data_IF_241604238562
#
_entry.id   IF_241604238562
#
_cell.length_a   1.000
_cell.length_b   1.000
_cell.length_c   1.000
_cell.angle_alpha   90.00
_cell.angle_beta   90.00
_cell.angle_gamma   90.00
#
_symmetry.space_group_name_H-M   'P 1'
#
loop_
_entity.id
_entity.type
_entity.pdbx_description
1 polymer ?
#
# COMPACT_ATOMS: atom_id res chain seq x y z
N UNK A 1 -19.45 28.01 0.55
CA UNK A 1 -18.73 27.42 1.64
C UNK A 1 -17.77 26.91 0.78
N UNK A 2 -16.27 26.95 0.66
CA UNK A 2 -15.11 26.56 -0.35
C UNK A 2 -14.81 25.10 0.83
N UNK A 3 -14.77 23.94 -0.17
CA UNK A 3 -14.77 22.62 -0.03
C UNK A 3 -13.44 22.68 1.44
N UNK A 4 -12.86 21.79 1.90
CA UNK A 4 -11.29 22.09 2.37
C UNK A 4 -10.36 21.99 2.30
N UNK A 5 -9.37 22.52 2.42
CA UNK A 5 -8.49 22.20 1.45
C UNK A 5 -7.94 20.09 1.51
N UNK A 6 -7.59 19.57 0.42
CA UNK A 6 -7.36 18.02 0.29
C UNK A 6 -5.85 18.00 1.44
N UNK A 7 -6.28 16.70 2.00
CA UNK A 7 -5.25 16.21 2.72
C UNK A 7 -3.75 16.26 2.85
N UNK A 8 -3.19 16.58 3.32
CA UNK A 8 -1.21 16.18 3.04
C UNK A 8 -1.35 14.69 3.23
N UNK A 9 -0.60 14.07 2.27
CA UNK A 9 -0.57 12.59 2.13
C UNK A 9 0.84 12.31 1.80
N UNK A 10 1.02 11.14 2.56
CA UNK A 10 2.44 10.21 2.53
C UNK A 10 2.12 9.36 2.07
N UNK A 11 2.86 8.23 0.59
CA UNK A 11 2.74 7.43 0.15
C UNK A 11 3.67 5.78 0.56
N UNK A 12 3.65 5.15 1.45
CA UNK A 12 4.73 4.14 1.42
C UNK A 12 4.25 2.79 0.79
N UNK A 13 5.10 2.69 -0.25
CA UNK A 13 4.91 1.10 -1.42
C UNK A 13 5.90 0.65 -0.79
N UNK A 14 5.05 -0.65 -0.52
CA UNK A 14 5.72 -2.31 0.01
C UNK A 14 6.37 -2.76 -1.24
N UNK A 15 7.18 -3.00 -1.43
CA UNK A 15 8.03 -3.43 -2.23
C UNK A 15 9.00 -4.68 -1.75
N UNK A 16 9.11 -4.76 -0.46
CA UNK A 16 10.13 -5.21 0.26
C UNK A 16 9.71 -7.15 0.04
N UNK A 17 8.68 -7.65 -0.75
CA UNK A 17 8.13 -9.21 -0.34
C UNK A 17 9.42 -9.99 -1.55
N UNK A 18 9.41 -11.07 -0.97
CA UNK A 18 10.72 -11.96 -1.82
C UNK A 18 9.83 -12.81 -3.28
N UNK A 19 8.46 -12.32 -3.70
CA UNK A 19 8.35 -12.71 -4.98
C UNK A 19 8.19 -14.18 -5.41
N UNK A 20 8.52 -15.19 -5.02
CA UNK A 20 8.91 -16.44 -4.82
C UNK A 20 8.20 -17.02 -5.88
N UNK A 21 6.83 -16.89 -5.29
CA UNK A 21 5.65 -17.18 -6.53
C UNK A 21 5.40 -17.33 -7.57
N UNK A 22 5.96 -16.07 -8.15
CA UNK A 22 6.27 -16.02 -9.62
C UNK A 22 7.12 -16.82 -10.40
N UNK A 23 8.12 -17.51 -9.84
CA UNK A 23 9.08 -18.39 -10.74
C UNK A 23 10.69 -17.54 -11.20
N UNK A 24 10.50 -16.95 -11.15
CA UNK A 24 11.40 -15.63 -12.57
C UNK A 24 12.73 -15.73 -11.54
N UNK A 25 12.96 -16.06 -10.61
CA UNK A 25 14.32 -15.78 -9.77
C UNK A 25 14.55 -13.94 -9.25
N UNK A 26 13.66 -13.59 -9.97
CA UNK A 26 14.05 -11.78 -10.19
C UNK A 26 12.60 -11.06 -9.04
N UNK A 27 12.94 -10.47 -8.34
CA UNK A 27 11.41 -9.94 -7.46
C UNK A 27 10.18 -9.34 -8.65
N UNK A 28 9.10 -9.80 -8.24
CA UNK A 28 7.67 -9.66 -9.12
C UNK A 28 7.94 -8.37 -9.40
N UNK A 29 8.07 -7.58 -8.43
CA UNK A 29 7.72 -5.81 -8.59
C UNK A 29 8.78 -5.29 -9.78
N UNK A 30 9.90 -6.21 -9.84
CA UNK A 30 10.90 -5.69 -10.96
C UNK A 30 10.55 -6.13 -12.62
N UNK A 31 9.64 -6.99 -12.30
CA UNK A 31 8.94 -7.76 -13.60
C UNK A 31 8.38 -6.53 -14.74
N UNK A 32 8.63 -6.90 -16.03
CA UNK A 32 7.81 -5.64 -17.06
C UNK A 32 6.41 -6.12 -17.20
N UNK A 33 5.58 -5.23 -16.72
CA UNK A 33 4.29 -5.10 -17.19
C UNK A 33 3.82 -4.10 -18.39
N UNK A 34 3.66 -4.62 -19.88
CA UNK A 34 4.03 -3.59 -21.21
C UNK A 34 5.00 -3.34 -21.47
N UNK A 35 6.16 -3.37 -21.05
CA UNK A 35 7.67 -3.13 -21.06
C UNK A 35 8.13 -2.34 -19.67
N UNK A 36 7.01 -1.58 -18.81
CA UNK A 36 7.00 -0.78 -17.50
C UNK A 36 7.38 -1.78 -15.93
N UNK A 37 8.58 -1.92 -15.40
CA UNK A 37 8.38 -2.37 -14.03
C UNK A 37 7.14 -2.38 -13.07
N UNK A 38 6.30 -3.43 -12.91
CA UNK A 38 5.28 -3.56 -11.86
C UNK A 38 5.24 -2.22 -10.99
N UNK A 39 6.43 -2.22 -10.35
CA UNK A 39 6.30 -0.96 -9.39
C UNK A 39 6.40 0.39 -9.76
N UNK A 40 6.32 0.47 -10.73
CA UNK A 40 6.86 1.47 -11.83
C UNK A 40 5.38 2.32 -12.27
N UNK A 41 4.38 1.32 -11.80
CA UNK A 41 3.27 1.74 -12.10
C UNK A 41 2.35 2.15 -11.13
N UNK A 42 2.65 1.60 -9.82
CA UNK A 42 2.74 2.26 -8.32
C UNK A 42 3.14 3.63 -7.78
N UNK A 43 3.99 3.65 -8.69
CA UNK A 43 5.08 5.26 -7.96
C UNK A 43 4.35 5.90 -8.97
N UNK A 44 3.94 6.28 -10.41
CA UNK A 44 3.58 6.76 -11.18
C UNK A 44 1.99 6.98 -10.64
N UNK A 45 1.24 6.83 -10.29
CA UNK A 45 -0.20 6.79 -9.72
C UNK A 45 -0.12 7.53 -8.17
N UNK A 46 1.00 6.88 -7.55
CA UNK A 46 0.86 7.80 -6.59
C UNK A 46 1.80 9.52 -6.56
N UNK A 47 2.71 9.47 -7.52
CA UNK A 47 3.22 10.46 -8.04
C UNK A 47 2.42 11.60 -8.75
N UNK A 48 1.72 11.33 -9.43
CA UNK A 48 0.73 12.03 -10.09
C UNK A 48 -0.43 12.64 -8.82
N UNK A 49 -0.19 12.41 -7.78
CA UNK A 49 -1.66 13.08 -7.32
C UNK A 49 -0.95 14.08 -6.36
N UNK A 50 -1.38 15.21 -6.36
CA UNK A 50 -0.88 16.45 -6.21
C UNK A 50 -1.24 16.29 -5.14
N UNK A 51 -1.72 16.25 -3.81
CA UNK A 51 -2.06 16.52 -2.87
C UNK A 51 -1.16 14.79 -2.37
N UNK A 52 -0.09 14.45 -2.43
CA UNK A 52 0.65 13.70 -2.17
C UNK A 52 1.94 14.07 -1.99
N UNK A 53 2.53 14.62 -0.84
CA UNK A 53 3.32 15.83 -0.65
C UNK A 53 4.78 14.18 -0.69
N UNK A 54 4.96 12.95 -0.01
CA UNK A 54 6.23 12.19 -0.29
C UNK A 54 5.76 11.29 -0.33
N UNK A 55 6.81 10.13 -1.04
CA UNK A 55 6.55 8.68 -1.53
C UNK A 55 7.72 8.13 -1.02
N UNK A 56 7.71 6.96 0.08
CA UNK A 56 8.40 5.91 0.19
C UNK A 56 8.35 5.21 -0.35
N UNK A 57 9.34 4.27 -1.05
CA UNK A 57 9.54 3.11 -1.41
C UNK A 57 10.48 1.90 -0.37
N UNK A 58 9.77 0.91 0.13
CA UNK A 58 10.06 0.02 0.93
C UNK A 58 10.46 -1.09 0.10
N UNK A 59 11.95 -1.29 0.51
CA UNK A 59 12.74 -2.49 -1.15
C UNK A 59 13.21 -3.37 -0.15
N UNK A 60 13.26 -4.53 -0.60
CA UNK A 60 14.11 -6.22 -0.33
C UNK A 60 15.74 -5.12 0.02
N UNK A 61 16.69 -5.36 0.55
CA UNK A 61 17.44 -5.54 0.78
C UNK A 61 18.36 -5.68 -0.59
N UNK A 62 18.64 -6.74 -0.96
CA UNK A 62 18.60 -7.32 -2.49
C UNK A 62 18.54 -6.53 -3.51
N UNK A 63 17.40 -6.06 -3.71
CA UNK A 63 16.86 -5.07 -4.64
C UNK A 63 17.19 -3.71 -4.83
N UNK A 64 17.29 -3.25 -3.50
CA UNK A 64 17.92 -1.59 -2.99
C UNK A 64 18.45 -1.12 -4.41
N UNK A 65 19.55 -1.52 -5.03
CA UNK A 65 19.73 -0.38 -6.24
C UNK A 65 18.84 -0.63 -7.35
N UNK A 66 18.09 -1.38 -7.82
CA UNK A 66 17.47 -1.94 -8.76
C UNK A 66 16.47 -0.79 -8.84
N UNK A 67 15.67 -0.69 -7.16
CA UNK A 67 14.32 0.29 -7.30
C UNK A 67 15.19 1.64 -7.13
N UNK A 68 15.86 1.81 -6.59
CA UNK A 68 16.41 3.18 -6.72
C UNK A 68 16.73 3.84 -8.11
N UNK A 69 17.44 2.77 -9.00
CA UNK A 69 17.87 3.38 -10.28
C UNK A 69 16.39 3.15 -10.96
N UNK A 70 14.74 2.32 -10.57
CA UNK A 70 13.70 2.65 -11.24
C UNK A 70 13.13 3.72 -10.48
N UNK A 71 12.85 4.18 -9.13
CA UNK A 71 12.62 5.18 -8.61
C UNK A 71 13.49 6.57 -9.58
N UNK A 72 14.59 6.83 -10.12
CA UNK A 72 15.17 7.78 -10.51
C UNK A 72 14.60 7.55 -12.12
N UNK A 73 14.39 6.71 -12.80
CA UNK A 73 13.96 6.53 -14.28
C UNK A 73 12.51 7.21 -14.16
N UNK A 74 11.75 6.69 -13.36
CA UNK A 74 10.34 6.63 -13.10
C UNK A 74 9.20 7.66 -12.31
N UNK A 75 10.52 8.69 -11.55
CA UNK A 75 10.08 9.18 -10.55
C UNK A 75 9.89 10.95 -11.58
N UNK A 76 8.54 11.32 -11.53
CA UNK A 76 7.86 13.05 -12.72
C UNK A 76 9.12 13.79 -12.07
N UNK A 77 9.83 14.84 -12.43
CA UNK A 77 10.48 16.04 -12.28
C UNK A 77 9.89 16.55 -11.28
N UNK A 78 10.23 17.26 -10.32
CA UNK A 78 9.96 17.86 -8.83
C UNK A 78 9.22 17.03 -8.19
N UNK A 79 9.25 16.42 -8.36
CA UNK A 79 8.42 14.60 -7.03
C UNK A 79 10.02 14.36 -6.48
N UNK A 80 9.70 14.00 -5.49
CA UNK A 80 10.25 13.31 -4.72
C UNK A 80 10.02 11.79 -3.54
N UNK A 81 11.05 11.18 -3.65
CA UNK A 81 10.68 9.82 -3.45
C UNK A 81 11.76 9.53 -2.87
N UNK A 82 11.93 8.81 -1.78
CA UNK A 82 13.16 7.73 -0.38
C UNK A 82 12.92 5.73 -0.96
N UNK A 83 14.14 5.91 -1.15
CA UNK A 83 13.98 4.18 -0.83
C UNK A 83 14.66 3.65 0.05
N UNK A 84 14.27 2.96 0.93
CA UNK A 84 14.53 2.38 2.09
C UNK A 84 14.54 1.29 2.40
N UNK A 85 15.50 0.39 2.88
CA UNK A 85 15.34 -1.29 3.07
C UNK A 85 14.36 -1.87 3.82
N UNK A 86 13.88 -2.85 3.51
CA UNK A 86 12.53 -3.70 4.08
C UNK A 86 12.85 -4.14 5.78
N UNK A 87 12.30 -4.50 6.33
CA UNK A 87 12.60 -5.45 7.47
C UNK A 87 11.65 -6.83 6.77
N UNK A 88 12.38 -8.45 7.90
CA UNK A 88 12.05 -9.52 7.70
C UNK A 88 10.42 -9.45 7.20
N UNK A 89 9.43 -8.72 7.75
CA UNK A 89 8.20 -9.31 7.60
C UNK A 89 7.31 -7.83 6.55
N UNK A 90 6.27 -8.40 6.30
CA UNK A 90 5.60 -6.94 5.97
C UNK A 90 5.35 -5.79 6.98
N UNK A 91 4.95 -6.28 8.16
CA UNK A 91 5.04 -5.32 9.41
C UNK A 91 6.14 -4.76 9.42
N UNK A 92 7.26 -4.99 9.66
CA UNK A 92 8.48 -4.74 9.46
C UNK A 92 8.84 -3.74 8.77
N UNK A 93 8.53 -4.36 7.41
CA UNK A 93 9.33 -3.42 6.01
C UNK A 93 8.13 -2.04 6.39
N UNK A 94 6.58 -1.68 6.96
CA UNK A 94 5.72 -0.94 6.49
C UNK A 94 6.09 0.12 7.70
N UNK A 95 6.53 -0.66 9.04
CA UNK A 95 7.44 0.17 10.07
C UNK A 95 8.90 1.10 9.45
N UNK A 96 9.57 0.20 8.64
CA UNK A 96 10.48 0.90 7.85
C UNK A 96 10.86 1.96 7.34
N UNK A 97 9.23 2.23 6.24
CA UNK A 97 8.83 3.31 5.55
C UNK A 97 7.93 4.48 6.56
N UNK A 98 7.23 3.92 7.90
CA UNK A 98 6.58 5.19 8.20
C UNK A 98 8.01 5.59 9.39
N UNK A 99 9.16 4.86 9.54
CA UNK A 99 9.94 5.48 10.33
C UNK A 99 10.29 6.69 9.68
N UNK A 100 10.98 6.90 8.15
CA UNK A 100 10.94 7.85 7.76
C UNK A 100 10.33 9.07 7.54
N UNK A 101 8.84 8.75 7.99
CA UNK A 101 7.87 9.71 7.93
C UNK A 101 7.74 10.51 9.50
N UNK A 102 8.27 10.01 10.33
CA UNK A 102 8.16 10.00 11.55
C UNK A 102 8.47 11.48 12.17
N UNK A 103 9.47 12.24 11.42
CA UNK A 103 9.26 13.48 12.02
C UNK A 103 8.20 14.42 11.44
N UNK A 104 8.13 14.57 10.41
CA UNK A 104 6.82 14.78 9.35
C UNK A 104 5.20 14.88 10.05
N UNK A 105 5.10 13.38 10.64
CA UNK A 105 3.98 13.28 11.29
C UNK A 105 4.15 13.55 12.50
N UNK A 106 5.00 14.16 13.19
CA UNK A 106 4.98 14.13 14.79
C UNK A 106 4.90 16.33 14.68
N UNK A 107 5.60 16.62 13.43
CA UNK A 107 5.69 17.79 13.35
C UNK A 107 3.85 18.39 12.66
N UNK A 108 2.99 16.94 12.43
CA UNK A 108 1.83 17.83 11.68
C UNK A 108 1.88 18.38 10.57
N UNK A 109 2.66 17.67 9.84
CA UNK A 109 2.94 18.11 8.73
C UNK A 109 2.41 17.00 7.12
N UNK A 110 1.80 16.27 7.76
CA UNK A 110 1.02 14.87 7.14
C UNK A 110 -0.14 15.21 7.82
N UNK A 111 -0.71 14.90 7.29
CA UNK A 111 -2.86 14.32 7.73
C UNK A 111 -2.80 13.02 7.56
N UNK A 112 -2.32 12.21 6.82
CA UNK A 112 -3.16 11.05 6.09
C UNK A 112 -1.55 10.21 5.82
N UNK A 113 -1.29 9.17 6.24
CA UNK A 113 -0.43 8.01 5.31
C UNK A 113 -0.97 6.78 5.08
N UNK A 114 -0.70 6.51 3.50
CA UNK A 114 -1.61 5.73 2.68
C UNK A 114 -0.34 4.43 2.58
N UNK A 115 -0.71 3.04 3.08
CA UNK A 115 0.34 2.07 2.82
C UNK A 115 -0.16 1.33 1.43
N UNK A 116 1.07 0.97 0.84
CA UNK A 116 -0.02 0.32 -0.52
C UNK A 116 1.00 -0.62 -1.24
N UNK A 117 0.41 -1.84 -1.44
CA UNK A 117 1.45 -2.77 -2.46
C UNK A 117 1.99 -2.59 -3.67
N UNK A 118 3.50 -2.34 -3.41
CA UNK A 118 4.10 -1.79 -4.85
C UNK A 118 3.42 -3.04 -6.22
N UNK A 119 2.89 -4.13 -5.60
CA UNK A 119 2.91 -5.37 -6.66
C UNK A 119 1.29 -5.10 -7.09
N UNK A 120 0.18 -4.03 -6.86
CA UNK A 120 -1.08 -3.75 -7.18
C UNK A 120 -1.07 -2.40 -8.53
N UNK A 121 -0.32 -2.94 -9.38
CA UNK A 121 -0.35 -1.71 -10.64
C UNK A 121 -1.21 -1.05 -11.09
N UNK A 122 -2.32 -1.62 -10.93
CA UNK A 122 -3.46 -1.17 -11.47
C UNK A 122 -4.48 -0.38 -10.18
N UNK A 123 -3.83 -0.53 -9.26
CA UNK A 123 -4.87 0.83 -7.98
C UNK A 123 -4.26 2.16 -9.04
N UNK A 124 -6.10 2.67 -9.23
CA UNK A 124 -5.92 4.00 -9.99
C UNK A 124 -5.82 5.38 -8.77
N UNK A 125 -5.52 6.26 -9.51
CA UNK A 125 -6.11 8.01 -9.14
C UNK A 125 -7.33 7.62 -8.38
N UNK A 126 -8.46 7.57 -8.63
CA UNK A 126 -9.54 7.97 -7.86
C UNK A 126 -9.93 6.76 -6.69
N UNK A 127 -9.51 5.74 -6.84
CA UNK A 127 -9.03 4.81 -5.70
C UNK A 127 -8.15 5.13 -4.71
N UNK A 128 -7.33 5.83 -4.76
CA UNK A 128 -6.25 6.98 -3.62
C UNK A 128 -7.05 7.77 -3.28
N UNK A 129 -7.30 8.39 -4.33
CA UNK A 129 -8.38 9.47 -3.84
C UNK A 129 -9.35 9.18 -2.64
N UNK A 130 -10.22 8.43 -2.94
CA UNK A 130 -11.31 8.05 -2.53
C UNK A 130 -11.24 7.63 -1.19
N UNK A 131 -10.12 6.09 -0.85
CA UNK A 131 -8.95 5.68 0.63
C UNK A 131 -8.76 7.26 1.21
N UNK A 132 -8.08 8.16 0.73
CA UNK A 132 -7.26 8.73 1.72
C UNK A 132 -7.98 10.12 1.90
N UNK A 133 -9.20 10.66 1.19
CA UNK A 133 -10.29 11.25 1.80
C UNK A 133 -11.22 10.66 2.75
N UNK A 134 -11.52 9.28 2.56
CA UNK A 134 -12.45 8.69 3.65
C UNK A 134 -11.50 8.40 4.55
N UNK A 135 -10.37 8.12 5.02
CA UNK A 135 -9.46 8.28 6.18
C UNK A 135 -9.12 9.55 6.95
N UNK A 136 -8.75 10.53 5.93
CA UNK A 136 -8.92 11.67 6.62
C UNK A 136 -10.35 12.09 7.44
N UNK A 137 -11.43 11.86 6.87
CA UNK A 137 -12.71 12.32 7.46
C UNK A 137 -12.64 11.35 8.50
N UNK A 138 -12.71 10.31 8.53
CA UNK A 138 -13.26 9.06 9.52
C UNK A 138 -12.06 8.24 10.06
N UNK A 139 -11.03 8.45 10.02
CA UNK A 139 -9.83 8.20 10.80
C UNK A 139 -8.62 6.81 10.23
N UNK A 140 -9.57 6.00 9.36
CA UNK A 140 -8.75 5.25 8.27
C UNK A 140 -10.03 4.59 7.40
N UNK A 141 -9.43 4.44 6.00
CA UNK A 141 -9.99 3.30 5.35
C UNK A 141 -9.49 2.44 4.16
N UNK A 142 -9.80 1.65 3.88
CA UNK A 142 -9.30 0.70 2.78
C UNK A 142 -10.26 0.33 1.84
N UNK A 143 -9.88 -0.15 0.62
CA UNK A 143 -10.69 -0.85 -0.41
C UNK A 143 -11.03 -2.62 -0.02
N UNK A 144 -12.10 -2.41 0.10
CA UNK A 144 -13.11 -4.02 0.48
C UNK A 144 -13.66 -4.53 -0.73
N UNK A 145 -13.52 -5.86 -0.93
CA UNK A 145 -14.71 -6.63 -1.97
C UNK A 145 -15.56 -7.32 -1.35
N UNK A 146 -16.53 -7.71 -1.47
CA UNK A 146 -17.28 -9.24 -1.30
C UNK A 146 -16.97 -10.25 -2.03
N UNK A 147 -16.61 -11.37 -0.52
CA UNK A 147 -15.80 -12.46 -1.02
C UNK A 147 -17.13 -13.70 -1.01
N UNK A 148 -18.08 -13.54 -1.69
CA UNK A 148 -18.94 -14.87 -2.21
C UNK A 148 -18.48 -16.32 -2.78
N UNK A 149 -19.16 -17.14 -2.11
CA UNK A 149 -18.89 -18.75 -2.19
C UNK A 149 -17.64 -19.33 -1.27
N UNK A 150 -17.28 -18.58 -0.20
CA UNK A 150 -16.16 -19.27 0.59
C UNK A 150 -17.19 -20.71 1.70
N UNK A 151 -16.65 -20.96 1.63
CA UNK A 151 -17.16 -22.28 2.53
C UNK A 151 -15.88 -22.94 3.62
N UNK A 152 -16.40 -23.42 5.12
CA UNK A 152 -14.90 -23.53 5.94
C UNK A 152 -14.56 -25.27 5.04
N UNK A 153 -13.09 -24.98 5.36
CA UNK A 153 -12.15 -26.22 4.62
C UNK A 153 -12.79 -27.48 4.64
N UNK A 154 -13.61 -28.02 5.25
CA UNK A 154 -14.23 -29.34 5.73
C UNK A 154 -15.23 -29.31 4.88
N UNK A 155 -15.56 -27.89 4.08
CA UNK A 155 -17.26 -28.27 3.16
C UNK A 155 -18.11 -28.17 3.63
N UNK A 156 -18.20 -27.59 5.42
CA UNK A 156 -19.74 -28.01 6.38
C UNK A 156 -20.54 -27.09 6.03
N UNK A 157 -19.93 -25.64 5.92
CA UNK A 157 -20.68 -24.84 6.31
C UNK A 157 -20.11 -23.53 5.38
N UNK A 158 -21.23 -22.77 4.81
CA UNK A 158 -21.37 -21.19 4.08
C UNK A 158 -20.54 -20.19 4.81
N UNK A 159 -19.54 -19.45 4.69
CA UNK A 159 -19.08 -18.27 5.75
C UNK A 159 -19.78 -17.12 4.57
N UNK A 160 -20.36 -16.11 5.48
CA UNK A 160 -20.93 -14.98 4.66
C UNK A 160 -20.55 -14.11 4.84
N UNK A 161 -20.60 -12.91 4.62
CA UNK A 161 -20.47 -11.29 5.19
C UNK A 161 -18.52 -10.82 5.47
N UNK A 162 -18.17 -12.25 4.82
CA UNK A 162 -16.47 -11.83 4.75
C UNK A 162 -16.06 -10.80 3.38
N UNK A 163 -15.01 -10.22 3.53
CA UNK A 163 -14.70 -9.30 2.45
C UNK A 163 -13.14 -9.44 2.04
N UNK A 164 -12.70 -9.47 1.21
CA UNK A 164 -11.17 -9.30 1.14
C UNK A 164 -10.64 -7.98 0.94
N UNK A 165 -9.44 -7.93 1.77
CA UNK A 165 -9.30 -6.23 1.66
C UNK A 165 -7.95 -6.44 0.47
N UNK A 166 -7.87 -5.08 0.07
CA UNK A 166 -7.06 -4.61 -0.62
C UNK A 166 -5.95 -3.20 -0.23
N UNK A 167 -5.32 -3.03 -1.23
CA UNK A 167 -4.63 -1.91 -0.60
C UNK A 167 -4.97 -0.70 -2.21
N UNK A 168 -4.62 1.01 -1.79
CA UNK A 168 -4.08 1.26 -0.47
C UNK A 168 -4.73 1.45 0.79
N UNK A 169 -4.27 1.12 1.49
CA UNK A 169 -4.63 1.44 3.01
C UNK A 169 -4.53 2.46 3.73
N UNK A 170 -5.52 3.43 4.21
CA UNK A 170 -5.09 4.97 4.39
C UNK A 170 -5.66 5.09 5.60
N UNK A 171 -4.29 5.52 6.83
CA UNK A 171 -4.90 5.97 8.07
C UNK A 171 -4.33 7.64 8.35
N UNK A 172 -5.15 8.23 9.52
CA UNK A 172 -4.64 9.26 9.77
C UNK A 172 -3.45 9.47 10.51
N UNK A 173 -2.44 10.28 10.43
CA UNK A 173 -0.64 9.91 10.26
C UNK A 173 -0.44 9.47 11.93
N UNK A 174 -0.50 10.21 12.59
CA UNK A 174 -0.82 9.96 13.76
C UNK A 174 -0.56 9.08 14.52
N UNK A 175 -2.38 8.64 15.09
CA UNK A 175 -2.72 7.89 15.09
C UNK A 175 -2.18 6.22 14.66
N UNK A 176 -1.93 6.19 13.61
CA UNK A 176 -0.78 5.13 12.62
C UNK A 176 0.34 4.86 13.17
N UNK A 177 1.17 5.90 13.41
CA UNK A 177 2.57 6.07 13.77
C UNK A 177 2.08 5.41 15.38
N UNK A 178 1.54 5.77 16.25
CA UNK A 178 1.61 5.21 17.81
C UNK A 178 0.83 3.96 17.70
N UNK A 179 0.00 3.26 16.68
CA UNK A 179 0.15 1.68 16.56
C UNK A 179 1.03 1.19 16.29
N UNK A 180 2.13 1.49 15.59
CA UNK A 180 3.17 0.76 15.14
C UNK A 180 4.21 1.03 15.67
N UNK A 181 4.48 2.22 16.96
CA UNK A 181 5.16 2.03 18.25
C UNK A 181 4.87 0.86 19.04
N UNK A 182 3.62 1.10 19.07
CA UNK A 182 2.65 0.27 20.32
C UNK A 182 3.50 -1.42 20.06
N UNK A 183 2.84 -1.61 18.32
CA UNK A 183 3.13 -2.96 17.85
C UNK A 183 4.95 -3.35 18.29
N UNK A 184 5.64 -2.29 18.04
CA UNK A 184 6.88 -2.36 18.00
C UNK A 184 7.51 -2.74 19.44
N UNK A 185 6.67 -2.28 20.19
CA UNK A 185 6.93 -2.43 21.40
C UNK A 185 6.79 -3.91 22.29
N UNK A 186 5.61 -4.54 21.68
CA UNK A 186 4.86 -5.49 22.01
C UNK A 186 5.87 -6.80 21.31
N UNK A 187 5.99 -6.38 20.20
CA UNK A 187 6.60 -7.46 19.32
C UNK A 187 5.80 -8.46 18.11
N UNK A 188 4.48 -7.52 18.24
CA UNK A 188 3.58 -7.76 17.21
C UNK A 188 3.89 -7.43 15.98
N UNK A 189 3.37 -8.29 15.22
CA UNK A 189 3.79 -9.23 13.55
C UNK A 189 2.31 -8.96 12.77
N UNK A 190 1.72 -8.19 12.55
CA UNK A 190 -0.05 -7.85 11.56
C UNK A 190 0.72 -8.18 10.29
N UNK A 191 -0.53 -8.66 9.63
CA UNK A 191 -0.95 -9.39 8.27
C UNK A 191 -0.73 -8.14 7.49
N UNK A 192 -1.50 -7.09 7.98
CA UNK A 192 -1.44 -5.59 6.77
C UNK A 192 -1.80 -4.82 7.91
N UNK A 193 -1.57 -3.27 7.58
CA UNK A 193 -1.72 -2.22 7.79
C UNK A 193 -3.36 -2.17 9.10
N UNK A 194 -4.20 -2.33 8.47
CA UNK A 194 -5.10 -2.35 8.95
C UNK A 194 -5.64 -3.32 10.05
N UNK A 195 -4.45 -4.07 10.42
CA UNK A 195 -4.68 -5.50 11.27
C UNK A 195 -3.39 -5.08 12.20
N UNK A 196 -2.64 -3.96 11.88
CA UNK A 196 -2.18 -3.60 13.24
C UNK A 196 -2.70 -2.38 14.52
N UNK A 197 -3.20 -1.68 13.20
CA UNK A 197 -4.17 -0.42 13.43
C UNK A 197 -5.27 -0.44 14.70
N UNK A 198 -6.05 -1.68 14.00
CA UNK A 198 -7.21 -1.88 14.88
C UNK A 198 -7.09 -2.84 16.34
N UNK A 199 -5.67 -2.97 16.14
CA UNK A 199 -5.10 -3.89 18.05
C UNK A 199 -4.43 -3.20 18.47
N UNK A 200 -4.43 -1.90 17.96
CA UNK A 200 -4.05 -1.11 19.11
C UNK A 200 -4.23 0.62 19.09
N UNK A 201 -5.71 0.77 18.33
CA UNK A 201 -6.37 1.56 18.07
C UNK A 201 -7.65 1.33 18.41
N UNK A 202 -8.80 2.60 18.76
CA UNK A 202 -10.42 2.43 18.09
C UNK A 202 -10.41 3.31 17.01
N UNK A 203 -9.33 3.39 16.35
CA UNK A 203 -9.49 4.26 15.01
C UNK A 203 -10.62 4.08 14.31
N UNK A 204 -12.00 4.20 13.58
CA UNK A 204 -12.59 3.52 12.49
C UNK A 204 -12.15 3.05 11.46
N UNK A 205 -12.61 2.11 11.05
CA UNK A 205 -11.71 2.01 9.74
C UNK A 205 -13.09 1.81 8.16
N UNK A 206 -12.99 2.27 7.53
CA UNK A 206 -14.23 2.56 6.56
C UNK A 206 -14.14 2.02 5.22
N UNK A 207 -15.13 1.16 5.24
CA UNK A 207 -14.90 0.81 3.84
C UNK A 207 -15.02 1.73 2.77
N UNK A 208 -14.05 1.65 1.28
CA UNK A 208 -14.21 2.13 0.12
C UNK A 208 -14.66 1.19 -0.71
N UNK A 209 -15.47 0.39 -1.84
CA UNK A 209 -15.62 0.04 -2.96
C UNK A 209 -14.43 -0.50 -3.72
N UNK A 210 -13.86 -1.86 -3.59
CA UNK A 210 -12.59 -2.15 -4.16
C UNK A 210 -12.81 -2.93 -6.04
N UNK A 211 -12.23 -1.75 -6.39
CA UNK A 211 -12.42 -2.62 -7.73
C UNK A 211 -11.56 -4.02 -8.29
N UNK A 212 -12.48 -4.81 -8.50
CA UNK A 212 -12.02 -5.89 -9.40
C UNK A 212 -10.93 -6.11 -9.92
N UNK A 213 -10.54 -5.02 -10.72
CA UNK A 213 -8.96 -4.95 -11.57
C UNK A 213 -8.26 -4.41 -10.74
N UNK A 214 -8.27 -3.77 -9.32
CA UNK A 214 -7.18 -3.77 -8.56
C UNK A 214 -6.39 -4.92 -8.13
N UNK A 215 -5.80 -5.79 -8.77
CA UNK A 215 -5.40 -7.22 -8.30
C UNK A 215 -4.38 -6.65 -8.35
N UNK A 216 -3.97 -8.18 -6.88
CA UNK A 216 -2.09 -7.84 -6.36
C UNK A 216 -1.29 -8.85 -7.48
N UNK A 217 -0.56 -8.68 -8.43
CA UNK A 217 0.56 -9.65 -8.72
C UNK A 217 1.36 -10.74 -7.81
N UNK A 218 0.52 -11.87 -8.22
CA UNK A 218 1.45 -12.84 -6.97
C UNK A 218 1.67 -14.18 -7.63
N UNK A 219 1.27 -14.50 -8.73
CA UNK A 219 1.50 -15.56 -9.53
C UNK A 219 1.92 -15.06 -11.38
N UNK A 220 2.28 -15.98 -12.10
CA UNK A 220 2.72 -15.38 -13.68
C UNK A 220 1.62 -14.77 -14.53
N UNK A 221 0.25 -15.80 -14.32
CA UNK A 221 -0.71 -15.40 -14.64
C UNK A 221 -1.83 -14.17 -14.56
N UNK A 222 -1.28 -13.63 -13.23
CA UNK A 222 -1.56 -12.24 -12.62
C UNK A 222 -1.00 -11.25 -13.90
N UNK A 223 0.03 -11.44 -14.10
CA UNK A 223 0.88 -10.27 -14.58
C UNK A 223 0.32 -10.66 -16.20
N UNK A 224 0.12 -11.34 -16.63
CA UNK A 224 -0.39 -11.50 -18.18
C UNK A 224 -2.44 -11.28 -18.16
N UNK A 225 -2.86 -11.22 -16.92
CA UNK A 225 -3.87 -10.71 -16.30
C UNK A 225 -3.99 -8.96 -16.75
N UNK A 226 -2.87 -8.69 -15.64
CA UNK A 226 -2.82 -7.49 -15.95
C UNK A 226 -2.60 -6.41 -16.90
N UNK A 227 -1.79 -7.05 -17.98
CA UNK A 227 -1.55 -6.34 -19.60
C UNK A 227 -2.50 -6.53 -20.36
N UNK A 228 -4.08 -7.56 -20.07
CA UNK A 228 -5.04 -7.23 -20.52
C UNK A 228 -5.95 -6.70 -20.09
N UNK A 229 -5.64 -6.30 -19.17
CA UNK A 229 -6.72 -4.83 -18.24
C UNK A 229 -6.28 -3.65 -18.64
N UNK A 230 -4.98 -3.48 -19.18
CA UNK A 230 -4.16 -1.95 -19.16
C UNK A 230 -4.01 -1.91 -20.52
N UNK A 231 -3.98 -2.69 -21.77
CA UNK A 231 -4.22 -2.58 -23.49
C UNK A 231 -5.47 -2.59 -23.42
#
# INVERSE_FOLDING_TARGET
>A
MTAPPPPRVAVVLVAAGSGSRVGAGTNKVLLPLLGVPVLAWSLRTATSLEYVDQVVVVAREADVTAVHDLVERYLPEGREAAVVTGGATRHASEWRGLSVLRSRIEAGDLDVVAVHDGARPLADAELFEAVCRSAHAHGGALPMRPQPGLVTADGRRHVTGLVGVQTPQAFRAGPLLDAYRRAQADGFTGTDTAGCVTAYTDLPVHAVPGPATNLKVTFAEDLALAERLLG
#
